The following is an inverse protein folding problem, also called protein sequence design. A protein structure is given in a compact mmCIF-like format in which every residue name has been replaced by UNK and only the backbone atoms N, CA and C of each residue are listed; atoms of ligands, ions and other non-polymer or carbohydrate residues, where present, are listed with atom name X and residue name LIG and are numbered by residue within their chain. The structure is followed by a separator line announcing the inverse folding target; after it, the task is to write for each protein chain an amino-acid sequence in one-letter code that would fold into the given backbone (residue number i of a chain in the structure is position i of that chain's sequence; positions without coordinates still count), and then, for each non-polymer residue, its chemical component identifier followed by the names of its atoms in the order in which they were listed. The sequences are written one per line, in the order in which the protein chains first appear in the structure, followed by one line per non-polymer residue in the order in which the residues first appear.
data_IF_776034770723
#
_entry.id   IF_776034770723
#
_cell.length_a   1.000
_cell.length_b   1.000
_cell.length_c   1.000
_cell.angle_alpha   90.00
_cell.angle_beta   90.00
_cell.angle_gamma   90.00
#
_symmetry.space_group_name_H-M   'P 1'
#
loop_
_entity.id
_entity.type
_entity.pdbx_description
1 polymer ?
#
# COMPACT_ATOMS: atom_id res chain seq x y z
N UNK A 1 6.28 -20.14 12.89
CA UNK A 1 4.96 -20.18 11.81
C UNK A 1 4.25 -19.41 11.81
N UNK A 2 3.58 -18.63 10.85
CA UNK A 2 2.33 -17.83 10.93
C UNK A 2 1.52 -18.13 12.02
N UNK A 3 0.85 -19.46 11.93
CA UNK A 3 -0.10 -19.63 12.90
C UNK A 3 0.36 -19.75 14.43
N UNK A 4 1.70 -20.31 14.43
CA UNK A 4 2.38 -20.18 16.14
C UNK A 4 2.67 -19.00 16.61
N UNK A 5 2.53 -17.60 15.76
CA UNK A 5 2.69 -16.39 16.21
C UNK A 5 0.89 -15.70 16.36
N UNK A 6 -0.09 -16.59 16.39
CA UNK A 6 -1.42 -16.11 16.17
C UNK A 6 -1.77 -15.35 14.77
N UNK A 7 -1.12 -15.91 13.97
CA UNK A 7 -1.62 -14.89 12.73
C UNK A 7 -2.18 -15.83 11.39
N UNK A 8 -3.09 -15.32 10.74
CA UNK A 8 -4.10 -16.46 9.89
C UNK A 8 -3.45 -16.08 8.17
N UNK A 9 -3.34 -17.21 8.12
CA UNK A 9 -3.33 -16.86 6.15
C UNK A 9 -4.84 -17.26 5.46
N UNK A 10 -4.69 -15.79 4.70
CA UNK A 10 -5.83 -15.99 4.34
C UNK A 10 -5.85 -15.83 2.37
N UNK A 11 -6.39 -16.80 1.61
CA UNK A 11 -6.30 -16.93 0.30
C UNK A 11 -7.06 -15.90 -0.50
N UNK A 12 -6.40 -15.46 -1.29
CA UNK A 12 -6.99 -14.97 -2.48
C UNK A 12 -7.15 -15.47 -3.61
N UNK A 13 -8.00 -15.47 -4.46
CA UNK A 13 -8.33 -15.94 -5.65
C UNK A 13 -7.59 -14.99 -6.44
N UNK A 14 -6.90 -15.92 -7.96
CA UNK A 14 -5.93 -15.79 -8.57
C UNK A 14 -6.47 -14.00 -9.37
N UNK A 15 -5.68 -13.31 -9.85
CA UNK A 15 -5.88 -12.14 -10.25
C UNK A 15 -7.08 -10.69 -9.22
N UNK A 16 -7.11 -11.47 -8.21
CA UNK A 16 -8.24 -10.42 -7.38
C UNK A 16 -7.81 -9.44 -6.70
N UNK A 17 -6.72 -8.13 -7.07
CA UNK A 17 -6.30 -7.37 -6.29
C UNK A 17 -7.29 -6.42 -5.57
N UNK A 18 -8.75 -6.81 -6.45
CA UNK A 18 -9.89 -5.77 -5.68
C UNK A 18 -9.99 -6.27 -4.33
N UNK A 19 -9.59 -7.62 -3.76
CA UNK A 19 -9.36 -8.05 -2.81
C UNK A 19 -8.27 -7.74 -1.95
N UNK A 20 -7.19 -7.48 -2.16
CA UNK A 20 -6.17 -7.25 -1.38
C UNK A 20 -5.99 -5.91 -0.98
N UNK A 21 -6.33 -5.01 0.42
CA UNK A 21 -6.47 -4.08 1.01
C UNK A 21 -5.04 -2.83 0.83
N UNK A 22 -4.40 -3.43 0.23
CA UNK A 22 -2.87 -2.60 0.05
C UNK A 22 -2.45 -2.49 -1.48
N UNK A 23 -3.81 -2.63 -2.09
CA UNK A 23 -3.72 -2.02 -3.37
C UNK A 23 -4.31 -0.49 -3.66
N UNK A 24 -5.25 -0.41 -2.37
CA UNK A 24 -5.83 0.99 -2.85
C UNK A 24 -5.01 1.94 -1.77
N UNK A 25 -3.84 1.53 -0.88
CA UNK A 25 -3.40 2.22 -0.14
C UNK A 25 -1.85 2.40 -1.12
N UNK A 26 -1.65 1.98 -2.40
CA UNK A 26 -0.59 2.22 -3.08
C UNK A 26 -1.13 2.87 -4.59
N UNK A 27 -2.33 2.64 -4.87
CA UNK A 27 -3.27 3.65 -5.67
C UNK A 27 -3.13 5.35 -5.11
N UNK A 28 -3.50 5.50 -3.87
CA UNK A 28 -3.37 6.70 -3.03
C UNK A 28 -1.74 7.11 -2.66
N UNK A 29 -0.92 6.34 -2.83
CA UNK A 29 0.59 6.62 -2.88
C UNK A 29 0.98 7.21 -4.12
N UNK A 30 0.75 6.47 -5.05
CA UNK A 30 0.95 6.91 -6.80
C UNK A 30 0.20 8.28 -7.24
N UNK A 31 -1.06 8.31 -6.56
CA UNK A 31 -1.39 9.51 -6.82
C UNK A 31 -0.79 10.94 -6.54
N UNK A 32 -0.47 10.90 -4.76
CA UNK A 32 0.06 11.88 -4.49
C UNK A 32 1.42 12.17 -5.12
N UNK A 33 2.13 10.72 -5.18
CA UNK A 33 3.26 11.21 -5.84
C UNK A 33 3.31 11.87 -7.41
N UNK A 34 2.23 11.34 -8.31
CA UNK A 34 2.18 11.80 -9.50
C UNK A 34 1.68 13.92 -9.26
N UNK A 35 1.10 13.98 -8.43
CA UNK A 35 0.46 14.83 -8.02
C UNK A 35 1.85 16.11 -7.65
N UNK A 36 3.40 15.59 -7.08
CA UNK A 36 4.39 16.70 -6.74
C UNK A 36 5.21 16.32 -7.32
N UNK A 37 6.11 17.32 -7.59
CA UNK A 37 7.28 18.00 -8.25
C UNK A 37 7.92 16.78 -8.60
N UNK A 38 9.32 16.62 -9.74
CA UNK A 38 10.16 15.88 -9.82
C UNK A 38 10.80 15.60 -8.76
N UNK A 39 11.49 16.75 -8.25
CA UNK A 39 12.52 16.25 -7.10
C UNK A 39 12.29 16.27 -5.84
N UNK A 40 10.47 15.96 -5.72
CA UNK A 40 9.95 16.00 -4.36
C UNK A 40 10.80 14.45 -3.61
N UNK A 41 11.42 14.37 -2.08
CA UNK A 41 11.67 13.15 -1.77
C UNK A 41 10.20 12.39 -1.24
N UNK A 42 11.07 11.20 -1.66
CA UNK A 42 10.06 9.87 -0.98
C UNK A 42 9.80 10.03 0.09
N UNK A 43 10.19 10.52 1.43
CA UNK A 43 9.83 11.16 2.50
C UNK A 43 8.91 11.99 2.89
N UNK A 44 9.06 12.85 2.20
CA UNK A 44 7.87 13.83 1.81
C UNK A 44 6.27 13.07 1.64
N UNK A 45 6.72 12.29 0.50
CA UNK A 45 5.75 11.56 0.04
C UNK A 45 5.05 10.82 1.15
N UNK A 46 5.69 10.11 2.16
CA UNK A 46 5.39 9.29 2.65
C UNK A 46 4.68 9.74 3.82
N UNK A 47 5.19 10.99 4.38
CA UNK A 47 4.47 12.08 5.12
C UNK A 47 3.04 12.37 4.80
N UNK A 48 2.97 12.91 3.73
CA UNK A 48 1.53 13.41 3.32
C UNK A 48 0.59 12.29 3.10
N UNK A 49 1.01 10.85 3.14
CA UNK A 49 -0.13 9.63 2.98
C UNK A 49 -0.20 9.56 4.24
N UNK A 50 0.51 9.42 5.37
CA UNK A 50 0.43 9.39 7.21
C UNK A 50 -0.47 10.99 7.35
N UNK A 51 -0.74 11.79 6.65
CA UNK A 51 -1.27 12.87 7.31
C UNK A 51 -2.88 12.84 7.09
#
# INVERSE_FOLDING_TARGET
MLEESGHELIFLPPYSPDFNPIEKHFANLKKIWTCQPPDTSIDDIIRLYGS
#
